data_IF_911845947018
#
_entry.id   IF_911845947018
#
_cell.length_a   1.000
_cell.length_b   1.000
_cell.length_c   1.000
_cell.angle_alpha   90.00
_cell.angle_beta   90.00
_cell.angle_gamma   90.00
#
_symmetry.space_group_name_H-M   'P 1'
#
loop_
_entity.id
_entity.type
_entity.pdbx_description
1 polymer ?
#
# COMPACT_ATOMS: atom_id res chain seq x y z
N UNK A 1 -9.69 3.73 18.94
CA UNK A 1 -10.29 3.03 18.18
C UNK A 1 -9.99 2.93 16.82
N UNK A 2 -9.12 2.07 16.56
CA UNK A 2 -7.33 2.25 16.00
C UNK A 2 -8.25 2.00 14.39
N UNK A 3 -8.14 2.80 13.13
CA UNK A 3 -8.65 2.78 11.78
C UNK A 3 -8.15 1.55 11.18
N UNK A 4 -7.49 0.61 11.48
CA UNK A 4 -6.96 -0.43 11.63
C UNK A 4 -8.10 -1.23 11.47
N UNK A 5 -8.91 -1.47 12.10
CA UNK A 5 -9.82 -2.31 12.04
C UNK A 5 -11.27 -1.88 11.30
N UNK A 6 -10.91 -1.18 10.56
CA UNK A 6 -11.87 -0.35 9.44
C UNK A 6 -11.32 -0.63 8.15
N UNK A 7 -10.05 -1.52 7.69
CA UNK A 7 -9.69 -2.00 6.70
C UNK A 7 -10.18 -2.90 6.72
N UNK A 8 -10.91 -3.18 5.15
CA UNK A 8 -11.06 -4.52 4.17
C UNK A 8 -10.06 -5.55 4.60
N UNK A 9 -10.42 -6.69 4.42
CA UNK A 9 -9.13 -7.90 4.26
C UNK A 9 -8.20 -7.50 2.64
N UNK A 10 -8.44 -7.15 1.98
CA UNK A 10 -7.54 -6.66 0.81
C UNK A 10 -6.71 -5.34 1.64
N UNK A 11 -7.15 -4.34 2.00
CA UNK A 11 -6.50 -3.18 2.15
C UNK A 11 -5.37 -3.46 3.68
N UNK A 12 -5.91 -4.79 3.90
CA UNK A 12 -4.94 -5.44 5.86
C UNK A 12 -3.99 -5.98 4.96
N UNK A 13 -3.91 -6.88 3.97
CA UNK A 13 -3.08 -7.28 3.28
C UNK A 13 -2.39 -6.77 2.25
N UNK A 14 -3.04 -5.80 1.63
CA UNK A 14 -2.04 -4.85 0.53
C UNK A 14 -1.17 -3.93 1.18
N UNK A 15 -1.28 -3.56 2.97
CA UNK A 15 -0.24 -3.11 4.01
C UNK A 15 0.53 -3.75 4.67
N UNK A 16 0.33 -4.96 4.54
CA UNK A 16 1.11 -5.94 5.23
C UNK A 16 2.24 -6.21 3.95
N UNK A 17 1.51 -6.37 2.76
CA UNK A 17 2.48 -6.64 1.73
C UNK A 17 3.20 -5.59 1.47
N UNK A 18 2.90 -4.25 1.61
CA UNK A 18 3.98 -3.21 1.75
C UNK A 18 5.04 -2.81 2.93
N UNK A 19 4.51 -3.39 3.90
CA UNK A 19 5.47 -3.42 4.97
C UNK A 19 6.12 -4.22 5.17
N UNK A 20 5.90 -5.63 4.29
CA UNK A 20 7.13 -6.91 4.10
C UNK A 20 7.95 -6.81 3.15
N UNK A 21 7.61 -5.71 2.11
CA UNK A 21 8.29 -5.72 0.78
C UNK A 21 8.85 -4.26 1.15
N UNK A 22 10.55 -4.81 0.42
CA UNK A 22 11.23 -3.47 0.32
C UNK A 22 11.00 -2.16 -0.35
N UNK A 23 10.01 -1.81 -0.59
CA UNK A 23 9.54 -0.20 -1.66
C UNK A 23 10.27 0.95 -1.82
N UNK A 24 11.58 0.95 -0.53
CA UNK A 24 12.26 2.08 -0.47
C UNK A 24 13.03 1.96 -1.39
N UNK A 25 13.62 0.75 -1.56
CA UNK A 25 15.46 0.37 -2.39
C UNK A 25 14.38 -0.06 -3.95
N UNK A 26 13.07 -0.83 -3.67
CA UNK A 26 12.37 -1.00 -5.25
C UNK A 26 11.47 -0.09 -5.81
N UNK A 27 11.11 0.35 -7.02
CA UNK A 27 9.97 1.61 -7.29
C UNK A 27 8.72 1.28 -7.05
N UNK A 28 8.23 1.42 -6.28
CA UNK A 28 6.40 1.01 -7.11
C UNK A 28 5.90 0.92 -7.84
N UNK A 29 4.85 -0.06 -8.34
CA UNK A 29 4.63 -0.60 -9.08
C UNK A 29 3.33 -0.86 -9.05
N UNK A 30 2.01 0.03 -9.03
CA UNK A 30 0.73 -0.60 -9.36
C UNK A 30 0.31 -1.80 -10.19
N UNK A 31 0.92 -1.70 -11.51
CA UNK A 31 1.02 -3.29 -12.22
C UNK A 31 1.48 -4.46 -11.21
N UNK A 32 2.35 -4.28 -10.64
CA UNK A 32 3.30 -5.59 -9.68
C UNK A 32 2.09 -5.81 -8.23
N UNK A 33 1.97 -4.77 -7.94
CA UNK A 33 0.72 -5.29 -7.11
C UNK A 33 -0.75 -6.23 -7.18
N UNK A 34 -0.89 -5.42 -8.39
CA UNK A 34 -2.34 -5.93 -9.24
C UNK A 34 -2.18 -7.66 -9.89
N UNK A 35 -0.49 -7.68 -10.43
CA UNK A 35 -0.71 -9.06 -10.55
C UNK A 35 -0.46 -9.94 -9.06
N UNK A 36 0.40 -9.70 -8.27
CA UNK A 36 0.29 -10.30 -7.18
C UNK A 36 -1.06 -10.39 -6.26
N UNK A 37 -1.93 -9.79 -6.50
CA UNK A 37 -3.08 -9.56 -5.43
C UNK A 37 -4.36 -10.04 -6.78
N UNK A 38 -3.72 -10.57 -8.03
CA UNK A 38 -4.80 -10.90 -9.44
C UNK A 38 -5.89 -10.51 -9.48
N UNK A 39 -5.75 -8.49 -8.74
CA UNK A 39 -7.05 -7.79 -8.73
C UNK A 39 -6.45 -6.79 -10.54
N UNK A 40 -7.84 -5.89 -10.35
CA UNK A 40 -7.22 -4.52 -11.65
C UNK A 40 -6.63 -3.32 -11.26
N UNK A 41 -5.45 -2.89 -11.80
CA UNK A 41 -4.67 -1.63 -11.44
C UNK A 41 -5.94 -1.17 -10.44
N UNK A 42 -6.97 -0.64 -10.87
CA UNK A 42 -8.32 0.18 -10.30
C UNK A 42 -8.59 -0.06 -8.64
N UNK A 43 -8.57 -1.52 -8.96
CA UNK A 43 -8.90 -1.83 -6.90
C UNK A 43 -7.44 -1.60 -6.23
N UNK A 44 -5.94 -1.80 -7.07
CA UNK A 44 -5.35 -1.43 -6.12
C UNK A 44 -5.19 0.05 -5.55
N UNK A 45 -5.45 1.01 -6.65
CA UNK A 45 -5.29 2.40 -6.06
C UNK A 45 -6.07 2.64 -5.48
N UNK A 46 -7.73 2.11 -5.88
CA UNK A 46 -8.92 2.40 -4.58
C UNK A 46 -8.62 1.95 -3.05
N UNK A 47 -8.08 0.95 -3.08
CA UNK A 47 -7.27 0.68 -1.80
C UNK A 47 -5.81 1.23 -0.98
N UNK A 48 -5.15 1.82 -1.97
CA UNK A 48 -4.16 2.68 -1.72
C UNK A 48 -4.36 4.17 -0.95
N UNK A 49 -5.38 4.60 -1.46
CA UNK A 49 -6.08 6.07 -1.59
C UNK A 49 -6.73 5.75 -0.50
N UNK A 50 -7.96 4.91 -0.07
CA UNK A 50 -8.32 4.09 1.07
C UNK A 50 -7.36 4.25 2.33
N UNK A 51 -6.02 3.09 2.02
CA UNK A 51 -5.16 3.14 3.41
C UNK A 51 -4.43 4.38 3.90
N UNK A 52 -4.46 5.52 2.89
CA UNK A 52 -4.02 7.03 2.86
C UNK A 52 -4.86 7.61 4.07
N UNK A 53 -6.21 7.70 3.72
CA UNK A 53 -7.48 8.25 4.63
C UNK A 53 -7.51 7.37 5.67
N UNK A 54 -7.64 6.40 6.02
CA UNK A 54 -8.16 5.56 7.24
C UNK A 54 -6.75 5.68 8.05
N UNK A 55 -5.66 4.67 7.68
CA UNK A 55 -4.45 4.78 8.48
C UNK A 55 -3.18 5.30 7.80
N UNK A 56 -3.04 7.13 8.00
CA UNK A 56 -2.03 7.72 7.68
C UNK A 56 -0.98 7.47 7.52
N UNK A 57 -0.82 7.18 9.33
CA UNK A 57 0.24 6.91 9.66
C UNK A 57 1.34 5.92 9.73
N UNK A 58 0.44 4.89 9.11
CA UNK A 58 1.16 3.19 8.76
C UNK A 58 1.22 3.65 7.28
N UNK A 59 1.09 4.56 6.34
CA UNK A 59 1.47 4.33 4.83
C UNK A 59 2.12 5.54 4.54
N UNK A 60 3.39 5.26 4.02
CA UNK A 60 3.88 7.01 3.78
C UNK A 60 4.72 6.54 2.02
N UNK A 61 3.80 7.69 1.56
CA UNK A 61 4.72 7.53 -0.07
C UNK A 61 4.85 8.82 -0.29
N UNK A 62 6.26 8.82 -1.00
CA UNK A 62 7.26 9.40 -0.93
C UNK A 62 7.65 9.37 -2.89
N UNK A 63 8.39 10.46 -3.49
CA UNK A 63 8.87 10.11 -4.86
C UNK A 63 10.09 10.52 -4.88
N UNK A 64 11.13 10.07 -5.17
CA UNK A 64 12.49 9.73 -5.51
C UNK A 64 12.92 9.15 -6.36
N UNK A 65 14.31 9.79 -6.88
CA UNK A 65 14.49 8.94 -8.04
C UNK A 65 14.06 8.63 -8.86
N UNK A 66 12.69 9.85 -9.54
CA UNK A 66 11.59 10.13 -10.78
C UNK A 66 10.88 8.70 -10.28
N UNK A 67 10.87 7.93 -9.08
CA UNK A 67 9.77 6.63 -9.11
C UNK A 67 8.96 7.04 -7.44
N UNK A 68 7.70 6.42 -7.55
CA UNK A 68 7.16 6.22 -6.23
C UNK A 68 7.66 5.25 -5.60
N UNK A 69 7.97 5.84 -4.50
CA UNK A 69 8.14 4.83 -3.42
C UNK A 69 7.39 4.82 -2.01
N UNK A 70 6.72 3.61 -1.74
CA UNK A 70 5.56 3.51 -0.78
C UNK A 70 6.16 2.63 0.01
N UNK A 71 6.30 2.93 1.87
CA UNK A 71 6.68 2.48 2.91
C UNK A 71 5.21 2.07 3.66
N UNK A 72 5.04 1.18 4.18
CA UNK A 72 3.71 0.79 4.98
C UNK A 72 4.56 0.48 6.31
N UNK A 73 3.65 0.40 7.72
CA UNK A 73 4.45 0.23 8.79
C UNK A 73 2.77 -1.17 9.31
N UNK A 74 3.55 -1.90 9.35
CA UNK A 74 1.95 -2.99 9.85
C UNK A 74 2.43 -3.28 11.33
N UNK A 75 1.19 -3.08 11.71
CA UNK A 75 0.71 -3.32 13.47
C UNK A 75 1.08 -5.04 13.97
#
# INVERSE_FOLDING_TARGET
MAAEDLLTDFESRLLKWIAVSDFIEVPWSTKRAAEAFKVSEKDVYEALSSLTNKVPDLIHISYDDGAIRIAAEAP
#
